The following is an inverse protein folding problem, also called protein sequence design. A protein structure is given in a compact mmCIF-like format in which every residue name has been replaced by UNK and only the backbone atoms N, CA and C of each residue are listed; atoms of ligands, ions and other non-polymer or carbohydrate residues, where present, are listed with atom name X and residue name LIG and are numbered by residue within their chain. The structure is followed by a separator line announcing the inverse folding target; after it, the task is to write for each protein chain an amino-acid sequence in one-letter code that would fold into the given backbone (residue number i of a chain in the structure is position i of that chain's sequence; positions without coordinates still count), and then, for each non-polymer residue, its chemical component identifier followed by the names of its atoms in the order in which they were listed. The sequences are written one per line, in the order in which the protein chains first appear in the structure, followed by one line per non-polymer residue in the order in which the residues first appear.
data_IF_415740764344
#
_entry.id   IF_415740764344
#
_cell.length_a   1.000
_cell.length_b   1.000
_cell.length_c   1.000
_cell.angle_alpha   90.00
_cell.angle_beta   90.00
_cell.angle_gamma   90.00
#
_symmetry.space_group_name_H-M   'P 1'
#
loop_
_entity.id
_entity.type
_entity.pdbx_description
1 polymer ?
#
# COMPACT_ATOMS: atom_id res chain seq x y z
N UNK A 1 -0.01 2.62 -35.37
CA UNK A 1 0.10 3.13 -33.53
C UNK A 1 1.61 4.95 -34.12
N UNK A 2 0.92 6.10 -34.05
CA UNK A 2 1.72 7.25 -34.19
C UNK A 2 2.72 7.40 -32.37
N UNK A 3 3.53 7.68 -32.71
CA UNK A 3 4.97 7.42 -31.76
C UNK A 3 3.65 8.90 -30.13
N UNK A 4 2.98 9.58 -30.48
CA UNK A 4 2.41 10.42 -29.56
C UNK A 4 1.31 9.50 -28.76
N UNK A 5 0.69 8.57 -29.33
CA UNK A 5 -0.42 7.65 -29.07
C UNK A 5 -0.12 6.63 -27.94
N UNK A 6 1.30 6.16 -28.46
CA UNK A 6 2.47 5.96 -27.39
C UNK A 6 3.12 6.43 -25.96
N UNK A 7 3.37 7.69 -26.00
CA UNK A 7 3.44 8.86 -24.66
C UNK A 7 2.16 9.17 -24.31
N UNK A 8 0.87 9.43 -25.03
CA UNK A 8 -0.09 9.49 -23.89
C UNK A 8 -0.56 8.15 -23.16
N UNK A 9 -0.16 7.11 -23.88
CA UNK A 9 -0.16 5.37 -23.23
C UNK A 9 0.17 5.79 -21.68
N UNK A 10 2.06 5.90 -21.95
CA UNK A 10 2.91 5.64 -21.15
C UNK A 10 2.81 6.71 -20.30
N UNK A 11 1.83 7.97 -19.95
CA UNK A 11 1.98 8.83 -19.41
C UNK A 11 0.62 8.73 -18.64
N UNK A 12 -0.59 8.25 -19.12
CA UNK A 12 -1.36 7.40 -18.26
C UNK A 12 -1.09 6.71 -17.25
N UNK A 13 -0.44 5.38 -18.29
CA UNK A 13 0.13 4.58 -17.28
C UNK A 13 1.17 5.04 -15.68
N UNK A 14 1.77 5.36 -16.14
CA UNK A 14 2.68 6.61 -15.49
C UNK A 14 1.88 7.32 -14.02
N UNK A 15 0.64 7.60 -13.99
CA UNK A 15 -0.48 8.45 -13.41
C UNK A 15 -1.28 7.49 -12.18
N UNK A 16 -1.57 6.29 -13.03
CA UNK A 16 -2.31 5.33 -11.91
C UNK A 16 -1.20 4.62 -10.72
N UNK A 17 0.13 4.95 -11.17
CA UNK A 17 1.09 4.39 -10.25
C UNK A 17 1.41 5.15 -8.61
N UNK A 18 1.33 5.95 -8.77
CA UNK A 18 1.76 7.16 -7.46
C UNK A 18 0.73 6.78 -6.41
N UNK A 19 -0.73 6.77 -7.01
CA UNK A 19 -2.00 6.58 -6.04
C UNK A 19 -1.83 5.04 -5.53
N UNK A 20 -1.57 3.92 -6.09
CA UNK A 20 -0.93 2.88 -5.78
C UNK A 20 -0.16 2.33 -4.86
N UNK A 21 1.16 3.30 -5.17
CA UNK A 21 2.71 3.07 -4.32
C UNK A 21 1.77 3.49 -3.07
N UNK A 22 1.43 5.15 -3.22
CA UNK A 22 0.93 5.26 -1.52
C UNK A 22 0.41 4.41 -0.88
N UNK A 23 -0.93 3.78 -1.23
CA UNK A 23 -1.57 2.72 -0.58
C UNK A 23 -0.66 1.91 -0.20
N UNK A 24 0.21 0.96 -1.24
CA UNK A 24 0.61 -0.38 -0.93
C UNK A 24 1.98 0.27 0.22
N UNK A 25 2.45 1.26 0.14
CA UNK A 25 4.35 1.85 0.72
C UNK A 25 3.35 1.61 2.47
N UNK A 26 2.14 1.77 2.82
CA UNK A 26 1.67 2.05 4.41
C UNK A 26 1.23 0.76 4.75
N UNK A 27 0.46 -0.01 3.51
CA UNK A 27 0.17 -1.34 4.13
C UNK A 27 1.20 -2.62 4.92
N UNK A 28 1.09 -2.70 5.92
CA UNK A 28 2.11 -3.54 6.52
C UNK A 28 2.52 -5.15 6.13
N UNK A 29 0.94 -5.43 5.55
CA UNK A 29 0.80 -7.17 4.74
C UNK A 29 2.18 -6.72 3.64
N UNK A 30 2.53 -5.61 3.02
CA UNK A 30 2.86 -5.68 1.57
C UNK A 30 4.20 -5.07 1.73
N UNK A 31 4.87 -4.96 3.05
CA UNK A 31 6.18 -4.54 4.00
C UNK A 31 6.82 -5.60 3.43
N UNK A 32 8.32 -4.54 3.19
CA UNK A 32 9.99 -5.41 2.59
C UNK A 32 9.81 -6.80 3.25
N UNK A 33 9.87 -6.85 4.44
CA UNK A 33 10.05 -8.13 5.16
C UNK A 33 8.88 -9.23 5.07
N UNK A 34 8.02 -8.98 4.23
CA UNK A 34 6.72 -10.30 4.09
C UNK A 34 6.92 -10.72 2.48
N UNK A 35 7.15 -9.68 2.08
CA UNK A 35 7.02 -9.99 -0.15
C UNK A 35 8.64 -10.36 -0.34
N UNK A 36 9.73 -10.47 0.48
CA UNK A 36 11.22 -10.69 -0.32
C UNK A 36 11.64 -9.64 -0.66
N UNK A 37 11.28 -8.44 -1.01
CA UNK A 37 11.70 -7.09 -0.96
C UNK A 37 11.20 -5.88 -2.14
N UNK A 38 11.55 -4.75 -2.07
CA UNK A 38 10.68 -3.33 -2.65
C UNK A 38 10.48 -3.93 -4.28
N UNK A 39 11.27 -5.04 -4.77
CA UNK A 39 10.68 -5.23 -6.23
C UNK A 39 9.79 -6.01 -6.63
N UNK A 40 9.44 -6.88 -5.69
CA UNK A 40 7.90 -7.65 -5.69
C UNK A 40 6.96 -6.95 -5.83
N UNK A 41 7.08 -6.31 -4.41
CA UNK A 41 6.00 -4.90 -4.33
C UNK A 41 5.74 -4.21 -5.38
N UNK A 42 6.91 -3.59 -6.29
CA UNK A 42 6.81 -2.59 -7.38
C UNK A 42 5.95 -3.52 -8.40
N UNK A 43 6.56 -4.85 -8.85
CA UNK A 43 5.91 -5.92 -10.06
C UNK A 43 4.01 -5.76 -9.69
N UNK A 44 3.97 -5.81 -8.54
CA UNK A 44 2.47 -6.24 -7.82
C UNK A 44 1.97 -4.66 -8.49
N UNK A 45 2.27 -3.65 -7.84
CA UNK A 45 1.58 -2.90 -8.23
C UNK A 45 1.48 -2.16 -9.71
N UNK A 46 2.68 -2.87 -10.81
CA UNK A 46 2.75 -2.59 -11.80
C UNK A 46 1.53 -3.27 -12.78
N UNK A 47 1.69 -4.55 -12.16
CA UNK A 47 0.76 -5.56 -12.73
C UNK A 47 -0.56 -4.93 -12.83
N UNK A 48 -0.99 -4.61 -11.61
CA UNK A 48 -2.94 -4.05 -11.04
C UNK A 48 -2.68 -3.12 -11.32
N UNK A 49 -1.89 -2.29 -12.12
CA UNK A 49 -1.91 -0.35 -12.36
C UNK A 49 -2.42 -1.40 -13.84
N UNK A 50 -1.99 -1.96 -15.04
CA UNK A 50 -2.27 -2.27 -16.18
C UNK A 50 -3.59 -2.91 -16.36
N UNK A 51 -4.72 -3.21 -15.27
CA UNK A 51 -5.67 -3.93 -15.02
C UNK A 51 -6.32 -2.27 -14.95
N UNK A 52 -6.34 -1.55 -14.32
CA UNK A 52 -6.99 -0.41 -13.62
C UNK A 52 -6.64 0.50 -15.18
N UNK A 53 -6.01 0.62 -15.75
CA UNK A 53 -5.68 1.54 -16.98
C UNK A 53 -6.34 2.05 -18.05
N UNK A 54 -7.73 0.87 -18.56
CA UNK A 54 -8.39 1.08 -19.18
C UNK A 54 -9.99 2.07 -18.32
N UNK A 55 -9.66 2.15 -17.26
CA UNK A 55 -10.86 2.95 -16.27
C UNK A 55 -10.39 3.88 -16.30
N UNK A 56 -9.17 4.36 -17.06
CA UNK A 56 -8.55 5.94 -16.52
C UNK A 56 -8.29 6.34 -17.97
N UNK A 57 -8.00 5.71 -18.74
CA UNK A 57 -7.41 5.99 -20.83
C UNK A 57 -8.57 7.08 -20.77
N UNK A 58 -10.00 7.07 -20.19
CA UNK A 58 -10.53 8.40 -20.65
C UNK A 58 -10.51 9.67 -20.71
N UNK A 59 -9.80 9.79 -19.46
CA UNK A 59 -9.80 11.11 -18.25
C UNK A 59 -8.17 12.20 -18.72
N UNK A 60 -7.76 11.32 -19.51
CA UNK A 60 -5.89 12.25 -19.17
C UNK A 60 -6.29 13.73 -19.62
N UNK A 61 -6.37 14.53 -18.92
CA UNK A 61 -6.00 15.80 -19.51
C UNK A 61 -4.76 16.19 -20.55
N UNK A 62 -5.25 16.76 -21.83
CA UNK A 62 -4.38 16.43 -23.44
C UNK A 62 -3.31 17.50 -22.94
N UNK A 63 -3.59 18.54 -22.12
CA UNK A 63 -2.06 19.16 -22.07
C UNK A 63 -1.88 19.77 -20.59
N UNK A 64 -0.72 19.38 -19.82
CA UNK A 64 -0.60 19.55 -18.95
C UNK A 64 1.00 20.44 -18.53
N UNK A 65 0.85 21.21 -17.94
CA UNK A 65 2.00 22.23 -17.35
C UNK A 65 2.60 21.44 -16.55
N UNK A 66 4.15 21.88 -16.25
CA UNK A 66 5.02 21.13 -15.29
C UNK A 66 4.41 21.08 -13.90
N UNK A 67 4.15 21.93 -13.79
CA UNK A 67 3.34 22.80 -12.33
C UNK A 67 2.07 22.03 -12.24
N UNK A 68 1.28 21.64 -12.96
CA UNK A 68 -0.15 20.84 -12.71
C UNK A 68 0.48 19.38 -12.92
N UNK A 69 1.24 19.12 -13.81
CA UNK A 69 1.44 17.39 -13.27
C UNK A 69 2.12 17.46 -12.17
N UNK A 70 3.25 17.49 -11.43
CA UNK A 70 3.33 18.19 -9.94
C UNK A 70 2.30 18.14 -9.38
N UNK A 71 1.58 19.35 -9.57
CA UNK A 71 0.26 18.97 -8.29
C UNK A 71 -0.66 17.58 -8.52
N UNK A 72 -1.18 17.20 -9.47
CA UNK A 72 -1.37 15.79 -9.69
C UNK A 72 -0.91 14.83 -9.32
N UNK A 73 0.37 14.53 -9.29
CA UNK A 73 1.42 13.49 -8.72
C UNK A 73 0.72 13.54 -7.31
N UNK A 74 1.08 14.46 -6.81
CA UNK A 74 1.19 15.04 -5.20
C UNK A 74 -0.23 14.46 -5.00
N UNK A 75 -1.69 14.97 -5.21
CA UNK A 75 -2.97 14.45 -5.36
C UNK A 75 -3.39 13.07 -5.62
N UNK A 76 -2.28 12.29 -6.56
CA UNK A 76 -2.41 11.03 -6.41
C UNK A 76 -1.70 10.54 -5.20
N UNK A 77 -0.50 10.73 -4.86
CA UNK A 77 0.33 10.13 -3.70
C UNK A 77 -0.92 10.23 -2.48
N UNK A 78 -1.45 11.29 -2.42
CA UNK A 78 -1.70 11.59 -0.91
C UNK A 78 -3.56 11.00 -0.56
N UNK A 79 -4.11 10.70 -1.95
CA UNK A 79 -5.31 9.89 -1.74
C UNK A 79 -4.55 8.65 -1.84
N UNK A 80 -3.68 7.79 -2.02
CA UNK A 80 -2.99 6.65 -2.06
C UNK A 80 -2.24 6.48 -0.48
N UNK A 81 -2.00 7.21 0.33
CA UNK A 81 -1.57 7.12 1.32
C UNK A 81 -2.64 7.46 2.44
N UNK A 82 -3.86 8.19 2.39
CA UNK A 82 -5.15 7.97 2.86
C UNK A 82 -5.65 6.84 2.55
N UNK A 83 -5.93 6.40 1.37
CA UNK A 83 -6.40 4.88 1.49
C UNK A 83 -6.03 3.41 2.00
N UNK A 84 -4.36 3.59 1.97
CA UNK A 84 -3.82 2.92 3.03
C UNK A 84 -3.37 3.11 4.08
N UNK A 85 -3.86 4.38 5.00
CA UNK A 85 -3.85 4.66 6.33
C UNK A 85 -4.68 3.91 7.01
N UNK A 86 -6.02 4.33 6.18
CA UNK A 86 -7.39 3.64 6.50
C UNK A 86 -6.99 1.91 6.94
N UNK A 87 -6.95 1.52 5.81
CA UNK A 87 -6.47 -0.07 6.22
C UNK A 87 -5.27 -0.06 6.91
N UNK A 88 -4.30 0.20 7.13
CA UNK A 88 -3.09 -0.16 7.81
C UNK A 88 -3.50 -0.30 9.50
N UNK A 89 -4.56 0.81 9.84
CA UNK A 89 -5.02 1.38 11.05
C UNK A 89 -4.99 -0.17 11.84
N UNK A 90 -6.35 -1.25 11.55
CA UNK A 90 -6.35 -2.83 11.86
C UNK A 90 -4.91 -3.52 12.66
N UNK A 91 -3.98 -3.30 11.31
CA UNK A 91 -3.16 -4.21 11.58
C UNK A 91 -2.24 -3.45 12.84
N UNK A 92 -1.67 -1.85 13.13
CA UNK A 92 -1.14 -1.42 14.16
C UNK A 92 -2.00 -1.73 15.26
N UNK A 93 -2.76 -1.54 15.40
CA UNK A 93 -3.80 -1.88 16.27
C UNK A 93 -3.76 -3.02 16.97
N UNK A 94 -3.57 -4.20 15.93
CA UNK A 94 -3.38 -5.39 16.87
C UNK A 94 -2.06 -5.75 17.32
N UNK A 95 -1.15 -5.32 16.65
CA UNK A 95 0.27 -5.63 16.69
C UNK A 95 0.69 -4.55 18.22
N UNK A 96 -0.02 -3.32 18.07
CA UNK A 96 -0.08 -2.55 19.69
C UNK A 96 -0.80 -3.60 20.86
N UNK A 97 -1.30 -4.16 20.44
CA UNK A 97 -2.00 -4.84 21.77
C UNK A 97 -0.97 -6.29 21.91
N UNK A 98 -0.75 -6.61 20.51
CA UNK A 98 0.43 -8.01 21.51
C UNK A 98 1.49 -7.19 22.36
N UNK A 99 1.95 -6.31 21.55
CA UNK A 99 3.04 -5.74 22.34
C UNK A 99 2.64 -5.47 23.79
N UNK A 100 1.69 -5.20 24.50
CA UNK A 100 0.86 -4.71 25.50
C UNK A 100 0.89 -5.98 26.29
N UNK A 101 0.80 -7.11 25.43
CA UNK A 101 0.22 -8.09 26.03
C UNK A 101 1.58 -8.87 27.08
N UNK A 102 2.98 -8.52 25.98
CA UNK A 102 4.21 -8.89 25.80
C UNK A 102 4.80 -8.38 27.18
N UNK A 103 4.62 -7.07 27.64
CA UNK A 103 5.05 -6.46 27.95
C UNK A 103 4.41 -6.57 29.92
N UNK A 104 3.35 -6.49 29.75
CA UNK A 104 2.54 -6.85 30.81
C UNK A 104 2.77 -8.50 31.96
N UNK A 105 3.44 -9.46 30.51
CA UNK A 105 4.07 -10.68 31.22
C UNK A 105 5.03 -10.38 31.40
N UNK A 106 6.03 -9.44 31.20
CA UNK A 106 7.39 -9.20 31.29
C UNK A 106 8.22 -9.80 30.35
N UNK A 107 8.04 -10.43 28.52
CA UNK A 107 8.11 -11.31 27.99
C UNK A 107 9.35 -10.14 27.49
N UNK A 108 9.48 -9.29 27.24
CA UNK A 108 9.99 -7.58 26.77
C UNK A 108 11.03 -7.73 27.83
N UNK A 109 11.49 -8.01 29.12
CA UNK A 109 12.34 -7.95 29.83
C UNK A 109 13.26 -9.40 28.96
N UNK A 110 13.16 -9.74 28.04
CA UNK A 110 14.09 -11.05 27.43
C UNK A 110 14.99 -10.22 26.52
N UNK A 111 14.23 -9.73 25.94
CA UNK A 111 14.71 -8.32 24.64
C UNK A 111 15.43 -7.16 25.14
N UNK A 112 15.31 -6.87 26.82
CA UNK A 112 15.79 -5.63 27.02
C UNK A 112 17.66 -6.24 28.14
N UNK A 113 17.12 -7.62 28.23
CA UNK A 113 18.58 -7.87 28.71
C UNK A 113 19.25 -8.79 27.39
N UNK A 114 19.42 -9.36 26.14
CA UNK A 114 19.97 -8.91 25.18
C UNK A 114 20.09 -8.24 24.08
N UNK A 115 20.15 -6.90 23.47
CA UNK A 115 19.97 -6.32 22.35
C UNK A 115 20.77 -6.98 21.35
N UNK A 116 21.73 -7.52 21.58
CA UNK A 116 22.29 -8.15 20.43
C UNK A 116 21.78 -8.97 19.12
N UNK A 117 20.28 -9.72 20.07
CA UNK A 117 19.52 -10.09 19.08
C UNK A 117 18.80 -9.52 18.32
N UNK A 118 19.06 -8.37 18.22
CA UNK A 118 18.32 -7.23 16.87
C UNK A 118 17.35 -7.04 17.02
N UNK A 119 16.65 -8.03 17.58
CA UNK A 119 15.23 -8.02 17.73
C UNK A 119 13.88 -8.13 18.91
N UNK A 120 13.84 -6.88 18.98
CA UNK A 120 12.73 -6.40 19.99
C UNK A 120 11.51 -6.62 19.38
N UNK A 121 11.17 -7.85 18.88
CA UNK A 121 9.74 -8.16 17.93
C UNK A 121 8.89 -8.50 19.09
N UNK A 122 8.05 -8.27 19.61
CA UNK A 122 6.47 -9.00 20.19
C UNK A 122 6.35 -10.26 19.53
N UNK A 123 6.61 -11.74 20.96
CA UNK A 123 6.07 -12.69 19.82
C UNK A 123 4.84 -12.58 19.56
N UNK A 124 4.04 -11.93 20.97
CA UNK A 124 2.62 -12.22 20.69
C UNK A 124 1.78 -11.27 19.57
N UNK A 125 2.24 -10.43 19.57
CA UNK A 125 2.35 -9.26 18.69
C UNK A 125 2.62 -9.68 17.49
N UNK A 126 3.46 -10.51 17.00
CA UNK A 126 3.96 -11.42 15.33
C UNK A 126 2.86 -12.05 15.47
N UNK A 127 2.62 -12.86 16.01
CA UNK A 127 1.18 -13.83 16.18
C UNK A 127 -0.21 -13.69 15.53
N UNK A 128 -0.52 -12.28 16.38
CA UNK A 128 -2.12 -11.54 16.24
C UNK A 128 -1.56 -10.97 14.67
N UNK A 129 -0.54 -10.17 14.29
CA UNK A 129 -0.35 -9.91 12.97
C UNK A 129 -0.51 -10.57 11.73
N UNK A 130 0.53 -11.92 12.04
CA UNK A 130 0.25 -13.07 10.85
C UNK A 130 -1.76 -13.75 11.36
N UNK A 131 -2.11 -13.39 11.85
CA UNK A 131 -3.44 -14.42 12.20
C UNK A 131 -4.45 -12.99 11.43
N UNK A 132 -4.05 -11.96 11.77
CA UNK A 132 -5.06 -10.75 10.18
C UNK A 132 -4.53 -11.20 9.53
N UNK A 133 -3.43 -10.75 8.91
CA UNK A 133 -2.55 -10.77 7.75
C UNK A 133 -3.46 -11.81 7.16
N UNK A 134 -3.94 -13.51 7.96
CA UNK A 134 -4.43 -14.26 7.34
C UNK A 134 -5.72 -14.49 6.98
N UNK A 135 -6.79 -13.93 7.78
CA UNK A 135 -7.91 -13.28 7.78
C UNK A 135 -8.32 -12.23 6.50
N UNK A 136 -7.69 -11.48 6.49
CA UNK A 136 -7.54 -10.17 5.62
C UNK A 136 -7.31 -10.76 3.96
N UNK A 137 -6.61 -11.66 3.58
CA UNK A 137 -7.08 -12.56 2.48
C UNK A 137 -7.88 -14.03 2.45
N UNK A 138 -8.31 -14.25 3.43
CA UNK A 138 -9.41 -15.44 3.17
C UNK A 138 -10.64 -14.95 3.78
N UNK A 139 -10.91 -13.76 4.25
CA UNK A 139 -11.76 -13.00 4.67
C UNK A 139 -12.34 -12.17 3.34
N UNK A 140 -11.57 -11.64 2.11
CA UNK A 140 -11.55 -10.85 1.23
C UNK A 140 -12.28 -9.70 1.39
N UNK A 141 -10.89 -9.00 2.35
CA UNK A 141 -10.83 -7.52 2.78
C UNK A 141 -10.02 -6.77 1.53
N UNK A 142 -8.32 -8.25 1.15
CA UNK A 142 -8.19 -7.74 0.28
C UNK A 142 -8.70 -7.51 -1.19
N UNK A 143 -9.68 -8.11 -2.02
CA UNK A 143 -11.01 -7.80 -2.67
C UNK A 143 -11.28 -6.47 -2.49
N UNK A 144 -11.82 -6.54 -1.29
CA UNK A 144 -12.66 -4.97 -0.91
C UNK A 144 -11.72 -3.92 -1.03
N UNK A 145 -10.33 -4.27 -0.86
CA UNK A 145 -9.33 -3.10 -1.11
C UNK A 145 -9.39 -2.27 -2.30
N UNK A 146 -9.27 -3.67 -3.20
CA UNK A 146 -9.10 -2.98 -5.20
C UNK A 146 -10.62 -2.71 -4.98
N UNK A 147 -11.57 -2.82 -4.77
CA UNK A 147 -12.45 -2.66 -5.12
C UNK A 147 -12.80 -0.81 -4.67
N UNK A 148 -12.45 -0.58 -3.56
CA UNK A 148 -11.89 0.98 -3.25
C UNK A 148 -11.38 1.27 -3.54
N UNK A 149 -10.07 0.85 -4.49
CA UNK A 149 -9.16 1.67 -4.82
C UNK A 149 -9.69 1.91 -6.46
N UNK A 150 -10.30 0.90 -7.10
CA UNK A 150 -10.96 0.69 -8.07
C UNK A 150 -12.43 1.96 -8.07
N UNK A 151 -12.68 2.17 -7.10
CA UNK A 151 -13.49 3.32 -7.15
C UNK A 151 -13.02 4.40 -6.64
N UNK A 152 -12.19 4.41 -5.99
CA UNK A 152 -11.75 5.72 -5.72
C UNK A 152 -10.98 6.78 -6.92
N UNK A 153 -10.57 5.91 -8.16
CA UNK A 153 -10.22 6.36 -9.71
C UNK A 153 -11.91 7.19 -10.22
N UNK A 154 -12.78 6.04 -9.89
CA UNK A 154 -14.37 6.52 -10.58
C UNK A 154 -14.34 8.13 -9.63
N UNK A 155 -14.42 8.31 -8.42
CA UNK A 155 -14.68 9.13 -8.00
C UNK A 155 -14.20 10.40 -7.87
N UNK A 156 -12.64 9.95 -7.62
CA UNK A 156 -11.58 10.94 -8.39
C UNK A 156 -10.56 10.52 -9.39
N UNK A 157 -11.16 11.06 -10.68
CA UNK A 157 -10.11 11.17 -11.35
C UNK A 157 -8.37 11.56 -11.65
N UNK A 158 -8.07 11.02 -12.76
CA UNK A 158 -6.88 11.59 -13.21
C UNK A 158 -7.12 12.54 -14.14
#
# INVERSE_FOLDING_TARGET
MTVQTLEQMLLGFSLILPRLFGCFLLLPILGKQVLGGALVRNGVACSLALFIYPSVAGTLPVALDGLQLGLLIGKEVLLGLLLGFVVAIPFWALEACGFLIDNQRGATLASTLNPLLGSQTSPTGAFLAQTLVTLFFTGGAFLGLLGALLGSYASWPV
#
